data_IF_580843915996
#
_entry.id   IF_580843915996
#
_cell.length_a   1.000
_cell.length_b   1.000
_cell.length_c   1.000
_cell.angle_alpha   90.00
_cell.angle_beta   90.00
_cell.angle_gamma   90.00
#
_symmetry.space_group_name_H-M   'P 1'
#
loop_
_entity.id
_entity.type
_entity.pdbx_description
1 polymer ?
#
# COMPACT_ATOMS: atom_id res chain seq x y z
N UNK A 1 1.44 -15.98 -1.59
CA UNK A 1 0.45 -14.79 -1.21
C UNK A 1 1.37 -13.70 -1.66
N UNK A 2 0.58 -12.90 -2.01
CA UNK A 2 1.25 -11.32 -2.55
C UNK A 2 1.72 -10.39 -1.23
N UNK A 3 2.93 -9.92 -0.43
CA UNK A 3 3.54 -9.69 0.46
C UNK A 3 2.47 -8.07 0.71
N UNK A 4 2.18 -7.42 -0.35
CA UNK A 4 1.56 -6.06 -0.33
C UNK A 4 0.12 -6.66 0.34
N UNK A 5 -0.67 -7.46 0.27
CA UNK A 5 -1.98 -7.85 0.56
C UNK A 5 -2.11 -8.12 2.02
N UNK A 6 -0.69 -9.35 2.28
CA UNK A 6 -1.17 -9.10 4.05
C UNK A 6 -0.57 -8.28 4.83
N UNK A 7 0.29 -7.32 4.40
CA UNK A 7 0.57 -5.56 4.86
C UNK A 7 -0.78 -5.04 5.26
N UNK A 8 -1.53 -5.14 3.77
CA UNK A 8 -2.85 -4.69 4.01
C UNK A 8 -4.34 -5.02 4.77
N UNK A 9 -3.70 -6.37 5.25
CA UNK A 9 -4.53 -7.09 6.06
C UNK A 9 -4.16 -6.73 7.49
N UNK A 10 -3.21 -6.63 7.74
CA UNK A 10 -2.30 -6.30 8.86
C UNK A 10 -2.79 -4.97 9.45
N UNK A 11 -2.53 -4.28 8.53
CA UNK A 11 -2.96 -2.56 8.56
C UNK A 11 -4.89 -2.13 9.21
N UNK A 12 -5.52 -3.24 8.04
CA UNK A 12 -6.80 -3.49 8.49
C UNK A 12 -7.24 -3.75 10.00
N UNK A 13 -6.67 -5.17 10.53
CA UNK A 13 -6.62 -5.38 11.99
C UNK A 13 -6.18 -4.48 13.26
N UNK A 14 -5.07 -4.02 12.93
CA UNK A 14 -4.39 -2.50 13.65
C UNK A 14 -5.20 -1.47 13.48
N UNK A 15 -6.44 -1.35 12.22
CA UNK A 15 -7.19 0.20 12.33
C UNK A 15 -8.49 -0.25 13.59
N UNK A 16 -8.49 -1.40 13.14
CA UNK A 16 -9.86 -1.92 14.03
C UNK A 16 -9.72 -2.12 15.46
N UNK A 17 -8.75 -2.67 15.91
CA UNK A 17 -7.88 -2.43 17.31
C UNK A 17 -7.40 -1.08 17.60
N UNK A 18 -8.01 -0.13 16.93
CA UNK A 18 -7.91 1.18 17.74
C UNK A 18 -5.77 1.40 17.60
N UNK A 19 -5.27 0.95 16.96
CA UNK A 19 -3.96 1.20 17.63
C UNK A 19 -3.13 2.34 16.91
N UNK A 20 -4.03 3.51 15.92
CA UNK A 20 -3.63 4.77 15.91
C UNK A 20 -4.18 5.66 16.24
N UNK A 21 -3.49 6.03 17.35
CA UNK A 21 -4.23 7.11 18.52
C UNK A 21 -4.08 8.38 17.62
N UNK A 22 -2.86 8.55 17.28
CA UNK A 22 -2.11 9.86 16.29
C UNK A 22 -2.60 9.79 14.78
N UNK A 23 -3.39 10.61 14.09
CA UNK A 23 -3.80 10.90 13.02
C UNK A 23 -2.16 11.15 11.91
N UNK A 24 -1.08 11.54 12.51
CA UNK A 24 -0.12 11.67 11.65
C UNK A 24 0.51 9.90 11.28
N UNK A 25 0.81 9.38 12.53
CA UNK A 25 1.18 7.76 12.73
C UNK A 25 0.17 7.18 11.38
N UNK A 26 -1.33 7.50 11.00
CA UNK A 26 -2.24 6.73 10.95
C UNK A 26 -1.80 7.45 8.90
N UNK A 27 -1.60 8.54 8.75
CA UNK A 27 -1.41 9.38 7.61
C UNK A 27 0.23 8.79 7.14
N UNK A 28 0.99 8.53 8.10
CA UNK A 28 2.38 7.88 7.34
C UNK A 28 2.16 6.82 7.25
N UNK A 29 1.11 5.37 7.70
CA UNK A 29 1.15 4.21 7.44
C UNK A 29 0.49 3.85 5.76
N UNK A 30 -0.32 4.77 6.03
CA UNK A 30 -1.53 5.00 4.89
C UNK A 30 -0.22 5.09 3.18
N UNK A 31 -0.06 6.29 3.80
CA UNK A 31 1.19 6.66 2.66
C UNK A 31 2.17 5.62 2.30
N UNK A 32 2.55 4.67 3.20
CA UNK A 32 3.34 3.60 2.74
C UNK A 32 2.96 2.60 2.60
N UNK A 33 1.74 2.44 2.21
CA UNK A 33 1.12 1.46 1.60
C UNK A 33 0.68 1.63 0.67
N UNK A 34 0.23 2.90 0.00
CA UNK A 34 0.25 3.61 -1.44
C UNK A 34 1.18 3.23 -1.78
N UNK A 35 2.31 3.47 -1.59
CA UNK A 35 3.56 3.66 -2.47
C UNK A 35 4.18 2.25 -2.39
N UNK A 36 4.06 1.43 -1.52
CA UNK A 36 4.43 -0.12 -2.73
C UNK A 36 3.32 -0.61 -2.91
N UNK A 37 1.93 -0.01 -3.02
CA UNK A 37 0.43 -0.72 -4.45
C UNK A 37 1.23 0.25 -5.48
N UNK A 38 1.53 1.44 -5.36
CA UNK A 38 2.70 1.74 -6.22
C UNK A 38 3.49 1.28 -7.53
N UNK A 39 4.09 1.00 -6.44
CA UNK A 39 5.33 -0.27 -6.60
C UNK A 39 5.07 -1.10 -7.50
N UNK A 40 4.06 -2.23 -6.64
CA UNK A 40 3.67 -3.16 -7.52
C UNK A 40 2.83 -3.04 -9.13
N UNK A 41 2.20 -2.33 -8.99
CA UNK A 41 1.70 -1.52 -10.22
C UNK A 41 2.48 -0.93 -11.21
N UNK A 42 3.46 -0.63 -10.72
CA UNK A 42 4.77 -0.32 -11.96
C UNK A 42 5.42 -1.61 -12.45
N UNK A 43 5.92 -2.60 -11.22
CA UNK A 43 6.44 -3.95 -11.57
C UNK A 43 5.04 -5.11 -12.44
N UNK A 44 3.71 -4.77 -12.40
CA UNK A 44 3.02 -5.67 -12.94
C UNK A 44 2.98 -5.29 -14.66
N UNK A 45 3.11 -3.62 -14.23
CA UNK A 45 2.96 -2.89 -16.00
C UNK A 45 4.14 -1.89 -16.37
N UNK A 46 4.96 -3.10 -17.03
CA UNK A 46 6.70 -2.71 -16.85
C UNK A 46 6.30 -1.70 -18.07
N UNK A 47 6.76 -0.39 -18.01
CA UNK A 47 6.75 0.62 -19.24
C UNK A 47 7.21 0.21 -20.38
N UNK A 48 7.33 -0.93 -21.11
CA UNK A 48 7.82 -1.69 -22.55
C UNK A 48 6.15 -1.97 -22.84
N UNK A 49 5.33 -2.16 -21.86
CA UNK A 49 3.41 -2.07 -22.33
C UNK A 49 2.99 -0.96 -22.70
N UNK A 50 3.91 0.04 -22.73
CA UNK A 50 2.82 1.51 -22.68
C UNK A 50 2.98 2.13 -24.25
N UNK A 51 2.34 1.76 -24.70
CA UNK A 51 2.66 2.04 -26.21
C UNK A 51 2.30 3.29 -26.24
N UNK A 52 3.41 4.29 -26.47
CA UNK A 52 3.56 5.55 -26.28
C UNK A 52 2.33 6.17 -27.92
N UNK A 53 1.76 6.86 -27.82
CA UNK A 53 0.60 7.83 -28.68
C UNK A 53 1.74 8.08 -30.25
#
# INVERSE_FOLDING_TARGET
>A
MNKLFLNIEDFYAALQNGEFDEPLALAAKLQTLSDAAWLEVERLYQPSLLIEP
#
